data_IF_108727519311
#
_entry.id   IF_108727519311
#
_cell.length_a   1.000
_cell.length_b   1.000
_cell.length_c   1.000
_cell.angle_alpha   90.00
_cell.angle_beta   90.00
_cell.angle_gamma   90.00
#
_symmetry.space_group_name_H-M   'P 1'
#
loop_
_entity.id
_entity.type
_entity.pdbx_description
1 polymer ?
#
# COMPACT_ATOMS: atom_id res chain seq x y z
N UNK A 1 -24.80 -3.22 -4.91
CA UNK A 1 -23.65 -4.53 -5.28
C UNK A 1 -22.65 -4.67 -4.46
N UNK A 2 -22.20 -5.60 -3.13
CA UNK A 2 -21.26 -5.22 -2.28
C UNK A 2 -19.64 -5.39 -3.45
N UNK A 3 -19.08 -4.64 -3.41
CA UNK A 3 -17.89 -4.81 -4.20
C UNK A 3 -16.72 -5.84 -2.68
N UNK A 4 -16.40 -6.64 -4.11
CA UNK A 4 -15.69 -8.36 -3.36
C UNK A 4 -13.75 -7.23 -2.69
N UNK A 5 -13.62 -7.74 -0.94
CA UNK A 5 -12.29 -7.17 -1.08
C UNK A 5 -11.59 -7.47 -2.38
N UNK A 6 -11.45 -8.23 -2.89
CA UNK A 6 -10.29 -8.45 -3.86
C UNK A 6 -10.42 -7.49 -5.17
N UNK A 7 -11.76 -6.53 -5.44
CA UNK A 7 -11.89 -5.84 -6.80
C UNK A 7 -11.03 -4.69 -6.91
N UNK A 8 -10.67 -4.39 -5.27
CA UNK A 8 -9.88 -2.95 -5.35
C UNK A 8 -8.19 -3.42 -5.51
N UNK A 9 -8.04 -4.50 -5.46
CA UNK A 9 -6.75 -5.06 -5.49
C UNK A 9 -6.11 -4.67 -7.45
N UNK A 10 -4.65 -4.70 -7.16
CA UNK A 10 -4.10 -5.07 -8.04
C UNK A 10 -2.82 -5.99 -8.31
N UNK A 11 -2.07 -6.22 -9.02
CA UNK A 11 -0.64 -7.51 -9.28
C UNK A 11 0.20 -7.39 -8.03
N UNK A 12 0.61 -5.98 -7.53
CA UNK A 12 1.12 -5.63 -6.17
C UNK A 12 -0.05 -6.03 -5.31
N UNK A 13 -0.94 -5.31 -4.75
CA UNK A 13 -1.38 -5.79 -3.85
C UNK A 13 -1.91 -7.66 -3.20
N UNK A 14 -2.44 -7.83 -4.60
CA UNK A 14 -2.65 -9.35 -4.85
C UNK A 14 -1.08 -10.01 -3.91
N UNK A 15 0.27 -9.63 -4.62
CA UNK A 15 1.10 -10.25 -4.31
C UNK A 15 1.46 -9.64 -2.23
N UNK A 16 1.22 -8.65 -1.86
CA UNK A 16 1.53 -8.52 -0.39
C UNK A 16 0.12 -9.05 0.12
N UNK A 17 -0.58 -10.00 -0.12
CA UNK A 17 -1.85 -10.19 0.04
C UNK A 17 -1.54 -11.35 0.59
N UNK A 18 -0.85 -12.69 -0.66
CA UNK A 18 -0.64 -13.62 -0.51
C UNK A 18 0.69 -13.89 1.05
N UNK A 19 1.27 -12.94 0.58
CA UNK A 19 2.76 -12.77 1.28
C UNK A 19 2.24 -12.67 2.92
N UNK A 20 1.38 -12.06 3.43
CA UNK A 20 0.11 -12.27 4.60
C UNK A 20 -0.02 -13.42 4.71
N UNK A 21 -0.79 -13.68 4.00
CA UNK A 21 -1.12 -15.00 4.18
C UNK A 21 -0.38 -16.50 4.16
N UNK A 22 0.98 -16.51 3.41
CA UNK A 22 1.75 -17.00 3.86
C UNK A 22 2.49 -17.45 5.01
N UNK A 23 2.82 -16.38 5.42
CA UNK A 23 3.69 -15.59 6.71
C UNK A 23 2.96 -16.08 8.21
N UNK A 24 1.10 -16.05 7.76
CA UNK A 24 0.53 -16.33 8.83
C UNK A 24 0.84 -18.00 8.86
N UNK A 25 0.77 -18.70 7.64
CA UNK A 25 0.53 -19.93 7.26
C UNK A 25 1.52 -20.76 8.28
N UNK A 26 2.52 -20.84 7.07
CA UNK A 26 4.13 -21.08 7.39
C UNK A 26 4.79 -20.31 8.82
N UNK A 27 4.77 -19.26 9.25
CA UNK A 27 5.24 -18.55 10.39
C UNK A 27 6.69 -18.05 9.37
N UNK A 28 6.90 -17.81 10.84
CA UNK A 28 8.65 -16.72 9.72
C UNK A 28 9.58 -17.33 9.99
N UNK A 29 9.87 -19.35 10.30
CA UNK A 29 10.92 -20.02 10.86
C UNK A 29 10.62 -21.04 8.98
N UNK A 30 9.71 -20.54 8.47
CA UNK A 30 9.42 -22.23 7.30
C UNK A 30 9.20 -21.00 6.38
N UNK A 31 9.28 -19.69 6.19
CA UNK A 31 8.79 -19.10 4.65
C UNK A 31 9.82 -17.83 4.51
N UNK A 32 9.89 -17.66 3.36
CA UNK A 32 11.01 -16.66 2.45
C UNK A 32 10.45 -16.39 1.77
N UNK A 33 10.44 -14.79 1.73
CA UNK A 33 10.33 -13.85 0.39
C UNK A 33 11.56 -13.50 -0.41
N UNK A 34 11.23 -13.36 -1.60
CA UNK A 34 12.34 -13.08 -2.21
C UNK A 34 12.68 -11.52 -2.35
N UNK A 35 13.44 -10.61 -2.44
CA UNK A 35 13.04 -9.55 -2.91
C UNK A 35 13.86 -9.44 -3.92
N UNK A 36 13.07 -8.50 -5.38
CA UNK A 36 12.79 -8.29 -6.25
C UNK A 36 13.96 -7.01 -6.37
N UNK A 37 14.75 -6.05 -5.42
CA UNK A 37 14.93 -4.56 -5.61
C UNK A 37 16.32 -4.48 -6.39
N UNK A 38 17.14 -5.74 -5.85
CA UNK A 38 18.58 -5.72 -6.45
C UNK A 38 18.71 -7.28 -7.34
N UNK A 39 18.55 -6.99 -8.65
CA UNK A 39 18.96 -7.78 -9.91
C UNK A 39 17.99 -8.79 -10.31
N UNK A 40 16.68 -8.77 -9.50
CA UNK A 40 15.33 -9.42 -10.23
C UNK A 40 15.31 -10.64 -8.50
N UNK A 41 14.09 -11.18 -8.80
CA UNK A 41 13.67 -12.22 -8.14
C UNK A 41 13.99 -13.63 -8.70
N UNK A 42 14.65 -13.71 -10.19
CA UNK A 42 14.58 -15.05 -11.01
C UNK A 42 13.15 -15.69 -11.11
N UNK A 43 11.91 -14.97 -11.17
CA UNK A 43 11.08 -15.67 -11.03
C UNK A 43 10.34 -16.72 -10.14
N UNK A 44 10.89 -16.00 -8.60
CA UNK A 44 10.71 -16.74 -7.51
C UNK A 44 10.59 -15.83 -6.76
N UNK A 45 8.50 -15.73 -6.36
CA UNK A 45 8.51 -14.63 -5.32
C UNK A 45 8.75 -15.17 -3.79
N UNK A 46 8.35 -16.21 -3.48
CA UNK A 46 7.90 -16.82 -2.30
C UNK A 46 8.73 -18.67 -2.01
N UNK A 47 9.25 -18.86 -0.88
CA UNK A 47 9.20 -20.61 -1.10
C UNK A 47 9.12 -20.98 0.35
N UNK A 48 8.86 -22.22 1.01
CA UNK A 48 8.74 -22.65 2.15
C UNK A 48 9.58 -24.02 2.40
N UNK A 49 9.76 -23.85 3.24
CA UNK A 49 10.85 -25.21 3.57
C UNK A 49 10.07 -26.82 3.50
N UNK A 50 8.43 -26.40 3.25
CA UNK A 50 8.01 -27.93 2.63
C UNK A 50 8.41 -28.15 1.26
N UNK A 51 9.22 -27.58 0.94
CA UNK A 51 9.43 -27.57 -0.91
C UNK A 51 8.30 -26.85 -1.95
N UNK A 52 7.88 -26.05 -1.12
CA UNK A 52 6.59 -25.10 -2.16
C UNK A 52 7.04 -23.93 -3.06
N UNK A 53 7.33 -23.80 -3.69
CA UNK A 53 7.32 -22.42 -4.34
C UNK A 53 6.13 -21.67 -5.08
N UNK A 54 6.42 -20.32 -4.83
CA UNK A 54 5.40 -19.71 -4.90
C UNK A 54 5.25 -18.56 -6.08
N UNK A 55 4.35 -18.20 -6.44
CA UNK A 55 4.22 -17.53 -7.76
C UNK A 55 2.91 -16.76 -7.26
N UNK A 56 2.72 -15.51 -7.82
CA UNK A 56 1.58 -14.61 -7.61
C UNK A 56 1.33 -14.22 -9.14
N UNK A 57 -0.23 -14.61 -9.30
CA UNK A 57 -0.71 -13.39 -10.72
C UNK A 57 -2.13 -13.21 -10.30
N UNK A 58 -2.67 -11.97 -10.56
CA UNK A 58 -3.47 -10.81 -10.56
C UNK A 58 -4.12 -10.46 -12.14
N UNK A 59 -4.55 -11.34 -12.72
CA UNK A 59 -5.42 -11.49 -14.36
C UNK A 59 -6.60 -10.24 -14.28
N UNK A 60 -6.65 -9.96 -15.07
CA UNK A 60 -7.68 -8.70 -15.45
C UNK A 60 -8.78 -9.14 -14.99
N UNK A 61 -9.78 -8.59 -14.02
CA UNK A 61 -10.83 -9.06 -13.51
C UNK A 61 -12.25 -8.92 -14.67
N UNK A 62 -12.18 -7.63 -15.56
CA UNK A 62 -12.89 -7.61 -16.65
C UNK A 62 -12.89 -8.52 -17.75
N UNK A 63 -11.77 -9.35 -17.85
CA UNK A 63 -11.32 -9.69 -19.21
C UNK A 63 -12.41 -11.40 -19.51
N UNK A 64 -12.56 -11.76 -20.84
CA UNK A 64 -13.56 -12.68 -20.77
C UNK A 64 -12.71 -14.18 -19.96
N UNK A 65 -13.50 -14.96 -19.75
CA UNK A 65 -13.14 -16.19 -19.66
C UNK A 65 -12.27 -16.62 -20.77
N UNK A 66 -12.23 -16.23 -21.92
CA UNK A 66 -11.23 -17.29 -22.93
C UNK A 66 -10.19 -16.25 -22.34
N UNK A 67 -9.88 -15.27 -22.31
CA UNK A 67 -8.87 -14.58 -21.99
C UNK A 67 -7.60 -14.50 -20.70
N UNK A 68 -9.10 -14.94 -19.68
CA UNK A 68 -8.73 -15.15 -18.66
C UNK A 68 -8.00 -16.49 -18.39
N UNK A 69 -7.83 -17.70 -19.54
CA UNK A 69 -8.00 -18.94 -19.51
C UNK A 69 -6.07 -18.70 -19.93
N UNK A 70 -6.29 -17.72 -21.48
CA UNK A 70 -4.80 -17.89 -22.29
C UNK A 70 -3.96 -17.08 -21.19
N UNK A 71 -4.40 -16.10 -20.50
CA UNK A 71 -3.33 -15.23 -19.63
C UNK A 71 -2.68 -16.00 -18.65
N UNK A 72 -3.75 -16.94 -17.42
CA UNK A 72 -3.06 -17.77 -16.87
C UNK A 72 -2.13 -19.01 -17.13
N UNK A 73 -2.80 -19.47 -18.37
CA UNK A 73 -2.15 -20.53 -18.95
C UNK A 73 -0.33 -19.94 -19.60
N UNK A 74 -0.24 -18.86 -20.32
CA UNK A 74 0.82 -18.34 -20.36
C UNK A 74 1.84 -17.49 -19.27
N UNK A 75 1.28 -17.17 -18.26
CA UNK A 75 1.79 -16.82 -16.78
C UNK A 75 2.72 -18.02 -16.47
N UNK A 76 1.98 -19.11 -16.22
CA UNK A 76 2.21 -20.89 -15.63
C UNK A 76 3.69 -20.81 -16.58
N UNK A 77 3.39 -21.18 -17.91
CA UNK A 77 4.05 -21.45 -18.68
C UNK A 77 5.64 -20.63 -18.42
N UNK A 78 5.55 -19.58 -18.75
CA UNK A 78 6.73 -18.29 -18.77
C UNK A 78 7.48 -18.43 -17.71
N UNK A 79 6.92 -18.62 -16.20
CA UNK A 79 7.70 -18.86 -15.34
C UNK A 79 8.04 -20.23 -14.89
N UNK A 80 7.61 -21.66 -15.15
CA UNK A 80 8.26 -22.62 -15.60
C UNK A 80 9.57 -22.22 -16.16
N UNK A 81 9.74 -21.82 -17.08
CA UNK A 81 10.51 -21.71 -18.01
C UNK A 81 11.34 -20.62 -17.17
N UNK A 82 11.57 -19.28 -16.88
CA UNK A 82 11.82 -18.89 -15.63
C UNK A 82 13.28 -19.85 -14.84
N UNK A 83 12.50 -20.79 -14.41
CA UNK A 83 12.87 -21.89 -13.37
C UNK A 83 13.84 -22.76 -13.68
N UNK A 84 13.61 -23.10 -15.48
CA UNK A 84 14.85 -23.61 -16.13
C UNK A 84 16.30 -22.03 -16.51
N UNK A 85 15.78 -21.68 -16.90
CA UNK A 85 16.92 -20.46 -17.15
C UNK A 85 17.40 -19.74 -15.44
N UNK A 86 17.11 -19.88 -14.95
CA UNK A 86 17.78 -19.25 -13.67
C UNK A 86 18.15 -20.16 -12.72
N UNK A 87 18.28 -21.69 -13.25
CA UNK A 87 18.53 -22.78 -12.18
C UNK A 87 19.36 -22.18 -11.37
N UNK A 88 20.69 -21.93 -11.86
CA UNK A 88 21.87 -21.49 -10.24
C UNK A 88 21.45 -20.34 -9.71
N UNK A 89 20.86 -19.44 -10.49
CA UNK A 89 20.60 -18.63 -9.27
C UNK A 89 19.65 -18.73 -8.04
N UNK A 90 19.03 -19.64 -8.30
CA UNK A 90 17.32 -20.08 -7.75
C UNK A 90 18.21 -21.24 -6.77
N UNK A 91 19.15 -22.29 -7.34
CA UNK A 91 19.56 -23.04 -6.20
C UNK A 91 20.59 -22.73 -5.18
N UNK A 92 21.38 -21.34 -5.55
CA UNK A 92 22.37 -20.55 -4.27
C UNK A 92 20.56 -20.61 -3.21
N UNK A 93 19.72 -19.67 -3.80
CA UNK A 93 18.72 -19.00 -3.10
C UNK A 93 18.30 -20.45 -1.94
N UNK A 94 17.75 -21.74 -2.82
CA UNK A 94 17.40 -22.62 -1.95
C UNK A 94 18.76 -23.40 -1.04
N UNK A 95 19.52 -23.43 -1.43
CA UNK A 95 20.59 -24.05 -0.22
C UNK A 95 20.28 -25.61 0.21
N UNK A 96 20.40 -26.17 -0.78
CA UNK A 96 19.86 -27.30 -1.35
C UNK A 96 18.78 -27.82 -0.67
N UNK A 97 17.43 -26.86 -0.72
CA UNK A 97 16.27 -27.48 -0.58
C UNK A 97 15.51 -27.90 -1.68
N UNK A 98 14.89 -29.51 -1.64
CA UNK A 98 13.99 -29.68 -2.50
C UNK A 98 12.61 -29.31 -2.80
N UNK A 99 12.30 -29.00 -4.38
CA UNK A 99 11.06 -28.76 -4.04
C UNK A 99 9.88 -29.85 -4.95
N UNK A 100 9.07 -29.90 -4.19
CA UNK A 100 7.85 -30.87 -4.51
C UNK A 100 6.62 -30.27 -5.26
N UNK A 101 6.75 -28.73 -5.35
CA UNK A 101 5.60 -28.41 -5.38
C UNK A 101 5.91 -26.88 -5.73
N UNK A 102 5.29 -26.05 -7.17
CA UNK A 102 4.91 -25.04 -7.48
C UNK A 102 3.76 -24.36 -7.73
N UNK A 103 3.41 -23.23 -7.06
CA UNK A 103 1.92 -23.18 -6.81
C UNK A 103 1.73 -21.41 -7.25
N UNK A 104 1.00 -21.79 -8.55
CA UNK A 104 0.51 -20.29 -8.82
C UNK A 104 -0.69 -20.03 -7.92
N UNK A 105 -0.61 -18.90 -6.90
CA UNK A 105 -1.88 -17.82 -6.34
C UNK A 105 -2.21 -17.05 -7.31
N UNK A 106 -3.80 -17.12 -7.71
CA UNK A 106 -4.93 -16.42 -8.23
C UNK A 106 -5.91 -15.87 -7.49
N UNK A 107 -6.12 -14.79 -7.74
CA UNK A 107 -7.68 -14.48 -7.21
C UNK A 107 -8.99 -15.37 -6.85
N UNK A 108 -8.79 -15.76 -7.87
CA UNK A 108 -10.55 -16.70 -8.16
C UNK A 108 -9.26 -18.31 -9.46
N UNK A 109 -9.82 -19.43 -9.17
CA UNK A 109 -9.58 -20.51 -10.03
C UNK A 109 -10.74 -20.43 -10.24
N UNK A 110 -10.90 -19.74 -11.52
CA UNK A 110 -12.32 -19.91 -12.38
C UNK A 110 -12.27 -20.71 -13.20
N UNK A 111 -11.77 -21.93 -14.12
CA UNK A 111 -11.84 -22.81 -14.83
C UNK A 111 -10.52 -23.70 -14.68
N UNK A 112 -11.86 -25.40 -14.03
CA UNK A 112 -11.05 -26.72 -14.21
C UNK A 112 -9.80 -26.69 -15.24
N UNK A 113 -10.27 -26.12 -16.39
CA UNK A 113 -8.97 -26.32 -17.63
C UNK A 113 -7.76 -26.18 -17.43
N UNK A 114 -7.92 -24.63 -15.81
CA UNK A 114 -6.58 -24.66 -15.65
C UNK A 114 -6.06 -25.45 -14.55
N UNK A 115 -6.19 -26.52 -13.83
CA UNK A 115 -6.11 -27.54 -13.16
C UNK A 115 -5.61 -28.68 -14.10
N UNK A 116 -6.21 -29.20 -15.06
CA UNK A 116 -5.84 -29.97 -16.31
C UNK A 116 -4.54 -29.51 -17.14
N UNK A 117 -4.41 -28.12 -17.36
CA UNK A 117 -3.49 -27.67 -18.14
C UNK A 117 -2.11 -27.82 -16.78
N UNK A 118 -2.35 -27.38 -15.77
CA UNK A 118 -1.15 -27.34 -14.67
C UNK A 118 -0.55 -29.24 -14.58
N UNK A 119 -1.91 -30.07 -14.62
CA UNK A 119 -1.33 -31.79 -14.79
C UNK A 119 -0.57 -32.16 -16.06
N UNK A 120 -1.28 -31.39 -17.00
CA UNK A 120 -0.09 -31.50 -18.48
C UNK A 120 1.12 -30.70 -18.39
N UNK A 121 1.61 -29.56 -17.93
CA UNK A 121 2.63 -28.96 -17.46
C UNK A 121 3.53 -29.77 -16.47
N UNK A 122 3.13 -30.59 -15.28
CA UNK A 122 3.89 -30.58 -14.95
C UNK A 122 4.70 -32.23 -14.91
N UNK A 123 3.98 -33.02 -16.24
CA UNK A 123 4.31 -34.07 -16.63
C UNK A 123 5.45 -33.45 -18.17
N UNK A 124 5.01 -32.34 -18.48
CA UNK A 124 6.17 -31.84 -19.84
C UNK A 124 7.24 -30.93 -19.23
N UNK A 125 7.55 -29.81 -17.86
CA UNK A 125 8.43 -29.90 -17.47
C UNK A 125 9.50 -30.61 -16.88
N UNK A 126 8.92 -31.95 -15.88
CA UNK A 126 9.55 -32.90 -15.84
C UNK A 126 10.85 -33.41 -16.15
N UNK A 127 10.60 -33.26 -17.77
CA UNK A 127 11.50 -33.72 -18.55
C UNK A 127 12.59 -32.51 -19.20
N UNK A 128 12.15 -31.24 -18.22
CA UNK A 128 13.67 -30.68 -18.57
C UNK A 128 13.91 -29.42 -16.76
N UNK A 129 13.21 -30.58 -15.90
CA UNK A 129 13.51 -29.93 -14.67
C UNK A 129 14.54 -29.94 -14.11
N UNK A 130 14.96 -28.33 -13.63
CA UNK A 130 16.09 -28.32 -12.86
C UNK A 130 16.06 -29.02 -11.55
N UNK A 131 18.01 -29.49 -10.91
CA UNK A 131 18.12 -29.82 -10.17
C UNK A 131 17.66 -30.00 -8.64
N UNK A 132 16.98 -28.62 -8.62
CA UNK A 132 16.22 -28.40 -7.39
C UNK A 132 15.03 -29.36 -7.10
N UNK A 133 14.40 -29.73 -7.88
CA UNK A 133 13.00 -30.48 -8.60
C UNK A 133 13.35 -31.79 -8.48
N UNK A 134 12.15 -32.23 -7.24
CA UNK A 134 12.00 -33.77 -7.22
C UNK A 134 11.53 -33.95 -7.86
N UNK A 135 11.83 -34.78 -8.73
CA UNK A 135 11.02 -35.47 -9.90
C UNK A 135 10.24 -36.69 -10.21
N UNK A 136 10.27 -37.39 -8.66
CA UNK A 136 9.36 -38.58 -8.09
C UNK A 136 8.31 -37.50 -8.00
N UNK A 137 7.97 -36.44 -7.34
CA UNK A 137 7.00 -36.24 -6.68
C UNK A 137 6.06 -34.74 -6.96
N UNK A 138 7.16 -33.91 -7.85
CA UNK A 138 6.59 -32.80 -8.33
C UNK A 138 5.32 -32.32 -8.77
N UNK A 139 4.52 -31.32 -8.75
CA UNK A 139 3.50 -30.63 -8.99
C UNK A 139 3.58 -28.98 -9.12
N UNK A 140 2.86 -29.21 -10.81
CA UNK A 140 2.44 -27.84 -10.79
C UNK A 140 1.12 -27.41 -10.07
N UNK A 141 0.49 -26.04 -9.43
CA UNK A 141 -0.83 -26.08 -9.05
C UNK A 141 -1.56 -25.04 -9.46
N UNK A 142 -2.34 -24.68 -9.36
CA UNK A 142 -3.00 -23.41 -9.16
C UNK A 142 -3.86 -23.28 -8.10
N UNK A 143 -3.96 -22.28 -6.91
CA UNK A 143 -4.98 -22.22 -6.02
C UNK A 143 -5.52 -20.34 -5.63
N UNK A 144 -6.39 -20.58 -5.17
CA UNK A 144 -6.57 -19.05 -4.51
C UNK A 144 -6.57 -18.88 -2.64
N UNK A 145 -7.09 -17.74 -2.56
CA UNK A 145 -6.56 -17.36 -0.84
C UNK A 145 -7.91 -18.43 -0.07
N UNK A 146 -8.86 -18.85 -1.27
CA UNK A 146 -9.84 -20.30 -0.67
C UNK A 146 -9.12 -21.55 -0.04
N UNK A 147 -7.75 -21.65 -0.48
CA UNK A 147 -7.04 -22.84 0.39
C UNK A 147 -6.62 -22.15 1.69
N UNK A 148 -6.86 -21.24 2.06
CA UNK A 148 -6.02 -20.81 3.65
C UNK A 148 -7.18 -20.10 4.07
N UNK A 149 -8.02 -20.74 4.88
CA UNK A 149 -9.55 -20.06 5.21
C UNK A 149 -9.17 -18.87 6.36
N UNK A 150 -8.53 -19.87 7.48
CA UNK A 150 -7.74 -18.84 8.40
C UNK A 150 -7.26 -18.03 8.35
N UNK A 151 -6.12 -17.92 7.52
CA UNK A 151 -5.22 -17.31 7.37
C UNK A 151 -5.64 -15.96 6.30
N UNK A 152 -6.41 -16.44 5.45
CA UNK A 152 -7.39 -15.40 4.43
C UNK A 152 -7.84 -14.16 5.49
N UNK A 153 -8.63 -14.96 6.17
CA UNK A 153 -9.28 -14.18 7.15
C UNK A 153 -8.48 -13.02 8.35
N UNK A 154 -7.63 -13.63 8.62
CA UNK A 154 -6.53 -12.59 9.60
C UNK A 154 -5.69 -11.47 9.00
N UNK A 155 -5.27 -12.01 7.14
CA UNK A 155 -4.67 -11.15 6.64
C UNK A 155 -5.38 -10.05 6.32
N UNK A 156 -6.90 -10.34 5.91
CA UNK A 156 -8.08 -9.16 5.93
C UNK A 156 -7.95 -8.43 7.25
N UNK A 157 -8.14 -8.44 8.30
CA UNK A 157 -8.53 -8.53 9.68
C UNK A 157 -7.06 -6.88 10.29
N UNK A 158 -6.11 -7.71 9.59
CA UNK A 158 -4.59 -6.84 9.64
C UNK A 158 -4.65 -5.42 8.67
N UNK A 159 -5.07 -5.90 7.36
CA UNK A 159 -5.35 -4.68 6.81
C UNK A 159 -6.26 -3.77 6.52
N UNK A 160 -7.43 -4.37 7.02
CA UNK A 160 -8.77 -3.72 7.49
C UNK A 160 -8.52 -2.75 8.94
N UNK A 161 -7.76 -3.19 9.80
CA UNK A 161 -7.64 -2.77 11.44
C UNK A 161 -6.89 -1.45 10.72
N UNK A 162 -7.60 -0.47 10.83
CA UNK A 162 -6.85 1.07 10.82
C UNK A 162 -5.73 1.39 12.28
N UNK A 163 -4.62 1.55 11.43
CA UNK A 163 -4.01 1.86 12.84
C UNK A 163 -4.26 3.23 13.16
N UNK A 164 -4.25 3.35 14.38
CA UNK A 164 -4.89 4.51 15.16
C UNK A 164 -3.61 4.40 16.49
N UNK A 165 -3.49 6.03 16.30
CA UNK A 165 -2.90 6.82 17.41
C UNK A 165 -3.57 7.53 18.44
N UNK A 166 -3.66 7.70 19.31
CA UNK A 166 -4.52 8.55 20.44
C UNK A 166 -4.19 9.71 19.78
N UNK A 167 -4.97 11.04 19.72
CA UNK A 167 -5.23 12.20 19.80
C UNK A 167 -5.25 12.70 20.62
N UNK A 168 -4.25 13.33 22.00
CA UNK A 168 -4.68 13.72 22.82
C UNK A 168 -5.58 15.31 22.70
N UNK A 169 -5.59 16.07 23.54
CA UNK A 169 -6.32 17.24 23.52
C UNK A 169 -5.01 18.18 23.76
N UNK A 170 -4.98 19.35 23.25
CA UNK A 170 -4.02 20.40 23.00
C UNK A 170 -4.70 21.85 24.43
N UNK A 171 -4.10 22.11 25.22
CA UNK A 171 -4.27 22.19 26.17
C UNK A 171 -4.23 24.38 25.42
N UNK A 172 -5.12 24.70 26.15
CA UNK A 172 -4.55 26.30 25.75
C UNK A 172 -3.44 27.12 26.30
N UNK A 173 -2.61 26.80 27.29
CA UNK A 173 -0.88 26.99 27.41
C UNK A 173 -0.29 26.59 26.34
N UNK A 174 -0.36 25.17 26.10
CA UNK A 174 0.79 24.88 24.79
C UNK A 174 0.44 25.74 23.51
N UNK A 175 -0.94 25.84 23.52
CA UNK A 175 -1.20 27.00 21.94
C UNK A 175 -0.73 28.61 22.50
N UNK A 176 -0.27 28.69 23.72
CA UNK A 176 0.26 30.31 23.78
C UNK A 176 1.23 30.21 23.69
N UNK A 177 2.23 29.18 24.09
CA UNK A 177 3.67 28.92 24.55
C UNK A 177 3.58 28.87 22.72
N UNK A 178 3.03 27.82 21.77
CA UNK A 178 3.52 27.96 19.99
C UNK A 178 3.21 29.08 20.01
N UNK A 179 2.33 30.15 19.98
CA UNK A 179 2.21 31.47 19.60
C UNK A 179 3.59 32.70 19.52
N UNK A 180 3.99 32.07 21.01
CA UNK A 180 5.31 32.79 21.47
C UNK A 180 6.72 32.71 20.87
N UNK A 181 6.62 30.92 20.47
CA UNK A 181 7.76 30.55 20.36
C UNK A 181 8.00 30.74 18.75
N UNK A 182 6.83 30.59 17.66
CA UNK A 182 6.48 30.81 16.02
C UNK A 182 5.90 31.79 16.32
N UNK A 183 6.25 32.97 16.66
CA UNK A 183 5.38 34.32 15.91
C UNK A 183 5.75 34.67 14.78
N UNK A 184 6.25 34.08 13.71
CA UNK A 184 6.27 33.88 12.57
C UNK A 184 5.26 33.70 11.38
N UNK A 185 4.64 32.47 12.36
CA UNK A 185 3.79 30.86 11.67
C UNK A 185 2.44 32.24 12.32
N UNK A 186 2.31 32.14 13.88
CA UNK A 186 1.32 32.55 13.90
C UNK A 186 0.66 34.10 13.59
N UNK A 187 1.65 34.66 12.99
CA UNK A 187 1.65 36.01 11.61
C UNK A 187 0.76 35.62 10.41
N UNK A 188 1.66 34.23 10.31
CA UNK A 188 0.62 33.84 9.07
C UNK A 188 -0.70 33.50 8.76
N UNK A 189 -0.37 32.85 10.17
CA UNK A 189 -2.09 32.40 10.01
C UNK A 189 -3.08 33.68 10.44
N UNK A 190 -2.98 34.35 11.33
CA UNK A 190 -4.06 35.83 11.39
C UNK A 190 -3.96 36.54 9.50
N UNK A 191 -2.88 36.56 8.96
CA UNK A 191 -3.06 36.95 7.78
C UNK A 191 -3.67 36.21 7.00
N UNK A 192 -3.52 35.26 6.94
CA UNK A 192 -4.12 34.19 6.03
C UNK A 192 -5.39 33.85 6.12
N UNK A 193 -5.61 33.65 7.20
CA UNK A 193 -7.40 33.58 7.34
C UNK A 193 -7.89 34.47 7.86
N UNK A 194 -6.88 35.78 8.07
CA UNK A 194 -8.17 37.16 8.13
C UNK A 194 -8.77 37.45 6.51
N UNK A 195 -8.17 36.45 5.44
CA UNK A 195 -8.54 36.77 4.17
C UNK A 195 -9.36 35.51 3.38
N UNK A 196 -9.88 34.74 4.63
CA UNK A 196 -10.83 33.61 4.12
C UNK A 196 -11.68 33.93 5.22
N UNK A 197 -11.70 34.23 6.29
CA UNK A 197 -13.24 34.91 7.14
C UNK A 197 -12.83 36.18 7.80
N UNK A 198 -13.87 37.36 7.49
CA UNK A 198 -13.80 38.32 8.79
C UNK A 198 -13.42 38.37 10.02
N UNK A 199 -13.98 37.65 10.62
CA UNK A 199 -13.05 36.85 12.24
C UNK A 199 -12.78 36.09 12.22
N UNK A 200 -11.15 35.91 12.16
CA UNK A 200 -10.54 34.62 12.09
C UNK A 200 -9.95 34.14 13.66
N UNK A 201 -10.56 34.98 14.64
CA UNK A 201 -9.70 34.42 15.89
C UNK A 201 -9.98 32.32 16.15
N UNK A 202 -11.75 32.44 16.11
CA UNK A 202 -11.47 30.97 16.10
C UNK A 202 -11.00 30.16 15.61
N UNK A 203 -10.76 30.23 14.20
CA UNK A 203 -10.13 29.79 12.85
C UNK A 203 -8.68 29.53 13.46
N UNK A 204 -8.14 30.21 13.18
CA UNK A 204 -6.65 30.55 14.08
C UNK A 204 -6.43 29.65 15.19
N UNK A 205 -6.93 29.69 16.30
CA UNK A 205 -6.84 28.86 17.67
C UNK A 205 -6.92 27.24 17.54
N UNK A 206 -8.08 26.91 16.36
CA UNK A 206 -8.28 25.85 15.80
C UNK A 206 -7.12 25.07 14.82
N UNK A 207 -6.52 25.98 14.25
CA UNK A 207 -5.23 25.61 13.28
C UNK A 207 -4.22 24.90 14.30
N UNK A 208 -3.72 26.40 15.47
CA UNK A 208 -3.08 26.28 16.30
C UNK A 208 -2.89 24.72 16.54
N UNK A 209 -3.99 24.28 16.77
CA UNK A 209 -4.61 22.83 18.04
C UNK A 209 -4.40 21.39 16.84
N UNK A 210 -4.82 22.05 15.51
CA UNK A 210 -4.98 21.17 14.60
C UNK A 210 -3.39 20.63 14.38
N UNK A 211 -2.57 21.76 14.37
CA UNK A 211 -0.99 21.85 13.65
C UNK A 211 -0.24 20.74 14.95
N UNK A 212 -0.48 21.63 16.39
CA UNK A 212 0.25 20.80 17.40
C UNK A 212 -0.01 19.08 17.12
N UNK A 213 -0.95 18.35 16.90
CA UNK A 213 -1.58 17.26 17.19
C UNK A 213 -0.83 16.66 15.77
N UNK A 214 -0.49 17.13 14.45
CA UNK A 214 -0.40 16.80 13.53
C UNK A 214 1.37 16.48 13.81
N UNK A 215 1.95 17.47 14.61
CA UNK A 215 3.37 16.79 14.84
C UNK A 215 3.78 16.14 15.52
N UNK A 216 2.70 15.72 16.46
CA UNK A 216 2.63 14.93 17.82
C UNK A 216 2.52 13.23 16.30
N UNK A 217 1.37 12.95 15.77
CA UNK A 217 0.61 12.05 14.84
C UNK A 217 2.14 11.92 13.67
N UNK A 218 2.91 12.87 13.20
CA UNK A 218 4.34 12.90 12.24
C UNK A 218 4.94 11.93 13.20
N UNK A 219 5.63 12.03 14.51
CA UNK A 219 6.33 11.83 14.92
C UNK A 219 5.77 10.03 15.62
N UNK A 220 4.90 9.85 15.73
CA UNK A 220 4.32 9.12 16.24
C UNK A 220 4.27 7.59 14.93
N UNK A 221 3.70 8.06 13.77
CA UNK A 221 3.50 7.37 12.46
C UNK A 221 4.86 7.44 12.06
N UNK A 222 6.30 8.46 12.38
CA UNK A 222 7.48 7.98 11.57
C UNK A 222 8.27 6.79 12.35
N UNK A 223 8.18 6.66 13.77
CA UNK A 223 8.86 5.92 14.25
C UNK A 223 8.04 4.71 14.05
N UNK A 224 6.96 4.17 14.23
CA UNK A 224 6.24 2.88 13.93
C UNK A 224 5.85 2.52 12.97
N UNK A 225 5.67 3.01 11.90
CA UNK A 225 5.01 2.71 10.26
C UNK A 225 6.14 3.68 9.45
N UNK A 226 7.16 3.80 9.54
CA UNK A 226 8.23 4.88 8.49
C UNK A 226 7.62 4.61 6.90
N UNK A 227 6.83 3.60 6.91
CA UNK A 227 6.65 3.63 4.94
C UNK A 227 5.80 4.33 4.96
N UNK A 228 4.33 4.08 5.79
CA UNK A 228 3.38 4.99 6.01
C UNK A 228 3.35 6.61 5.86
N UNK A 229 4.18 6.62 6.92
CA UNK A 229 4.48 8.34 7.17
C UNK A 229 5.01 9.07 5.91
N UNK A 230 5.64 7.86 5.19
CA UNK A 230 6.70 8.46 3.69
C UNK A 230 5.37 8.65 2.72
N UNK A 231 4.47 7.45 2.70
CA UNK A 231 3.38 7.63 1.49
C UNK A 231 2.46 8.85 2.16
N UNK A 232 2.09 9.53 3.32
CA UNK A 232 1.01 10.40 3.97
C UNK A 232 1.76 12.01 3.69
N UNK A 233 3.15 11.73 3.80
CA UNK A 233 3.84 13.02 3.72
C UNK A 233 4.42 13.64 2.08
N UNK A 234 4.29 12.44 1.57
CA UNK A 234 4.73 12.44 -0.10
C UNK A 234 3.16 12.66 -1.03
N UNK A 235 2.25 12.21 -0.92
CA UNK A 235 1.09 12.89 -0.82
C UNK A 235 0.90 14.23 -0.61
N UNK A 236 0.72 14.31 0.26
CA UNK A 236 0.22 16.32 1.03
C UNK A 236 1.12 17.13 0.62
N UNK A 237 2.50 16.73 -0.04
CA UNK A 237 3.61 17.44 -0.75
C UNK A 237 3.30 17.11 -2.19
N UNK A 238 2.66 16.89 -2.63
CA UNK A 238 2.43 16.36 -4.41
C UNK A 238 1.13 17.24 -4.67
N UNK A 239 0.03 17.09 -3.39
CA UNK A 239 -1.16 18.50 -3.58
C UNK A 239 -0.82 19.67 -3.00
N UNK A 240 0.23 19.73 -1.98
CA UNK A 240 0.65 21.74 -2.31
C UNK A 240 1.38 21.90 -3.06
N UNK A 241 2.51 21.29 -3.96
CA UNK A 241 2.51 21.36 -5.39
C UNK A 241 1.50 21.74 -6.38
N UNK A 242 1.11 21.05 -6.68
CA UNK A 242 -0.40 21.18 -7.47
C UNK A 242 -0.70 22.56 -7.66
N UNK A 243 -1.33 22.58 -6.03
CA UNK A 243 -1.81 23.99 -5.69
C UNK A 243 -1.07 24.88 -6.20
N UNK A 244 -0.03 25.18 -5.83
CA UNK A 244 1.01 26.01 -5.97
C UNK A 244 1.22 26.36 -7.51
N UNK A 245 1.10 25.32 -8.33
CA UNK A 245 1.15 25.05 -9.89
C UNK A 245 -0.21 26.01 -10.04
N UNK A 246 -1.04 25.54 -9.61
CA UNK A 246 -2.50 25.66 -10.30
C UNK A 246 -2.74 27.38 -10.19
N UNK A 247 -2.03 28.12 -8.96
CA UNK A 247 -2.16 29.57 -8.51
C UNK A 247 -1.49 30.58 -9.30
N UNK A 248 -0.19 29.83 -10.22
CA UNK A 248 0.24 30.76 -11.33
C UNK A 248 -0.60 31.16 -12.08
N UNK A 249 -1.90 30.18 -12.92
CA UNK A 249 -2.65 29.86 -13.99
C UNK A 249 -4.27 31.08 -13.29
N UNK A 250 -4.60 30.40 -12.30
CA UNK A 250 -5.42 30.79 -11.81
C UNK A 250 -5.55 31.48 -10.51
N UNK A 251 -6.62 32.80 -10.33
CA UNK A 251 -6.93 33.09 -9.10
C UNK A 251 -8.53 32.68 -8.42
N UNK A 252 -8.27 31.98 -7.37
CA UNK A 252 -9.76 31.80 -6.79
C UNK A 252 -9.91 31.96 -5.24
N UNK A 253 -11.07 32.22 -4.96
CA UNK A 253 -11.42 32.53 -4.05
C UNK A 253 -10.94 31.98 -2.74
N UNK A 254 -9.98 32.50 -1.51
CA UNK A 254 -9.27 31.62 -0.48
C UNK A 254 -9.79 30.83 0.60
N UNK A 255 -11.20 30.93 0.68
CA UNK A 255 -11.84 30.24 1.41
C UNK A 255 -12.57 28.73 0.38
N UNK A 256 -12.31 28.74 -1.21
CA UNK A 256 -12.61 27.82 -1.75
C UNK A 256 -11.41 27.01 -1.83
N UNK A 257 -10.15 27.30 -2.50
CA UNK A 257 -8.78 26.97 -2.40
C UNK A 257 -8.28 26.03 -0.70
N UNK A 258 -8.52 26.52 -0.25
CA UNK A 258 -8.28 25.96 1.07
C UNK A 258 -9.39 24.65 1.31
N UNK A 259 -10.63 24.82 0.93
CA UNK A 259 -11.62 23.35 0.99
C UNK A 259 -11.26 22.74 0.07
N UNK A 260 -11.15 23.15 -1.10
CA UNK A 260 -10.47 22.35 -2.07
C UNK A 260 -8.99 21.65 -1.83
N UNK A 261 -8.15 21.80 -0.98
CA UNK A 261 -7.10 21.25 -0.58
C UNK A 261 -7.55 20.48 0.08
N UNK A 262 -8.07 20.49 1.59
CA UNK A 262 -8.71 20.00 2.18
C UNK A 262 -9.14 18.56 2.07
N UNK A 263 -10.67 18.85 1.18
CA UNK A 263 -10.94 17.55 -0.07
C UNK A 263 -9.74 16.60 -0.45
N UNK A 264 -8.99 17.20 -0.98
CA UNK A 264 -7.94 16.39 -2.04
C UNK A 264 -6.96 15.76 -0.86
N UNK A 265 -6.70 16.48 0.41
CA UNK A 265 -5.98 15.59 1.75
C UNK A 265 -7.05 14.35 2.09
N UNK A 266 -8.05 14.94 2.26
CA UNK A 266 -9.06 13.74 2.70
C UNK A 266 -9.22 12.69 1.51
N UNK A 267 -9.53 12.98 0.35
CA UNK A 267 -9.48 11.58 -0.47
C UNK A 267 -8.31 10.90 -0.52
N UNK A 268 -7.44 11.24 -0.64
CA UNK A 268 -5.66 11.06 -0.71
C UNK A 268 -5.48 9.90 0.43
N UNK A 269 -5.72 10.33 1.54
CA UNK A 269 -5.44 9.68 2.98
C UNK A 269 -6.50 8.70 3.24
N UNK A 270 -7.68 8.37 2.36
CA UNK A 270 -8.61 7.77 2.24
C UNK A 270 -8.37 6.87 1.45
N UNK A 271 -7.26 6.66 0.39
CA UNK A 271 -7.02 5.75 -0.61
C UNK A 271 -5.29 5.43 0.10
N UNK A 272 -4.81 5.23 1.15
CA UNK A 272 -3.72 5.10 1.83
C UNK A 272 -3.58 3.60 1.46
N UNK A 273 -2.42 2.36 1.54
CA UNK A 273 -2.69 1.25 1.43
C UNK A 273 -3.06 0.77 2.51
N UNK A 274 -2.56 1.20 3.20
CA UNK A 274 -2.89 0.80 4.87
C UNK A 274 -3.46 1.80 5.22
N UNK A 275 -4.80 1.11 5.98
CA UNK A 275 -5.98 1.68 6.64
C UNK A 275 -5.35 2.64 7.76
N UNK A 276 -5.44 3.76 8.08
CA UNK A 276 -5.66 4.18 9.86
C UNK A 276 -7.22 4.88 9.60
N UNK A 277 -6.96 5.51 11.38
CA UNK A 277 -8.36 5.91 12.23
C UNK A 277 -8.80 6.69 11.18
N UNK A 278 -10.44 7.40 11.44
CA UNK A 278 -11.12 8.13 10.51
C UNK A 278 -10.71 9.56 11.35
N UNK A 279 -10.57 9.17 12.75
CA UNK A 279 -9.73 10.57 13.80
C UNK A 279 -8.32 11.10 13.28
N UNK A 280 -7.52 9.88 12.78
CA UNK A 280 -6.05 10.46 12.54
C UNK A 280 -6.38 11.11 11.01
N UNK A 281 -7.37 10.09 10.26
CA UNK A 281 -7.53 10.77 8.48
C UNK A 281 -7.87 12.15 8.74
N UNK A 282 -8.50 12.61 9.64
CA UNK A 282 -8.83 13.52 9.43
C UNK A 282 -7.79 15.00 10.05
N UNK A 283 -7.17 14.51 11.15
CA UNK A 283 -6.21 14.99 11.93
C UNK A 283 -5.11 15.77 10.74
N UNK A 284 -4.30 14.24 10.35
CA UNK A 284 -3.37 14.84 9.08
C UNK A 284 -4.00 15.57 8.21
N UNK A 285 -5.16 15.67 7.70
CA UNK A 285 -5.70 16.12 6.54
C UNK A 285 -6.34 17.76 6.84
N UNK A 286 -6.55 17.85 7.93
CA UNK A 286 -6.68 19.32 8.30
C UNK A 286 -5.29 20.18 8.75
N UNK A 287 -4.51 18.91 9.95
CA UNK A 287 -2.82 19.63 10.21
C UNK A 287 -2.39 19.54 9.23
N UNK A 288 -2.36 19.39 7.81
CA UNK A 288 -1.33 19.59 6.87
C UNK A 288 -1.73 21.04 6.28
N UNK A 289 -2.92 21.22 6.20
CA UNK A 289 -3.31 22.38 5.61
C UNK A 289 -2.86 23.47 6.98
N UNK A 290 -2.93 23.47 8.29
CA UNK A 290 -2.89 24.06 8.94
C UNK A 290 -1.60 24.61 8.88
N UNK A 291 -0.44 23.35 8.96
CA UNK A 291 1.07 23.17 8.73
C UNK A 291 1.28 24.47 7.16
N UNK A 292 0.59 23.93 6.16
CA UNK A 292 0.81 24.86 5.32
C UNK A 292 0.72 26.32 5.34
N UNK A 293 -0.44 26.92 6.19
CA UNK A 293 -1.13 28.54 5.90
C UNK A 293 0.25 28.67 7.30
N UNK A 294 0.67 28.26 7.89
CA UNK A 294 1.61 28.74 8.93
C UNK A 294 2.81 28.90 8.73
N UNK A 295 3.39 28.16 7.97
CA UNK A 295 4.87 27.84 7.11
C UNK A 295 5.04 28.29 6.03
N UNK A 296 3.85 28.37 5.12
CA UNK A 296 4.14 28.49 3.94
C UNK A 296 4.40 30.37 3.41
N UNK A 297 5.27 30.79 2.80
CA UNK A 297 5.65 32.29 2.15
C UNK A 297 4.78 32.99 1.43
N UNK A 298 4.04 32.12 0.38
CA UNK A 298 2.81 32.43 -0.14
C UNK A 298 1.44 33.02 0.62
N UNK A 299 0.87 33.99 0.01
CA UNK A 299 0.41 34.54 0.29
C UNK A 299 -1.24 34.72 -0.52
N UNK A 300 -2.38 34.94 0.01
CA UNK A 300 -3.67 35.01 -0.81
C UNK A 300 -3.83 36.06 -1.73
N UNK A 301 -4.17 36.31 -2.93
CA UNK A 301 -4.20 37.72 -3.71
C UNK A 301 -5.70 38.20 -3.82
N UNK A 302 -6.66 38.75 -2.90
CA UNK A 302 -7.53 38.76 -3.16
C UNK A 302 -8.31 39.75 -4.77
N UNK A 303 -9.30 39.35 -4.91
CA UNK A 303 -9.86 39.97 -6.51
C UNK A 303 -10.70 41.47 -5.95
#
# INVERSE_FOLDING_TARGET
>A
MSSSFKDAMDGTAWENYCEKILRIHYGVRSFTSVPHADSGDHGLEFFADDGTLFQCYFPDPSCSMEDHKQRVKNKINEDLNKLIKNESGISLLLDGLVITQWLLLVPNVRSKDLISYCNTKTKTFLKKAPSFINKGNFKVRIESDDAYPLEKHKARMLIESAIDFPVREITQEEKDQWKSINTNFHNNLIRKCGKIAPSPGAMVDSLIGDYLVLEDLIVAYREEFPELHKEISDMVAANLNILKTNALFSKEDPAELVMDLLKKNRANVSSLRQKISMQNSEKFSIGFVSKWIAECKMDFILS
#
